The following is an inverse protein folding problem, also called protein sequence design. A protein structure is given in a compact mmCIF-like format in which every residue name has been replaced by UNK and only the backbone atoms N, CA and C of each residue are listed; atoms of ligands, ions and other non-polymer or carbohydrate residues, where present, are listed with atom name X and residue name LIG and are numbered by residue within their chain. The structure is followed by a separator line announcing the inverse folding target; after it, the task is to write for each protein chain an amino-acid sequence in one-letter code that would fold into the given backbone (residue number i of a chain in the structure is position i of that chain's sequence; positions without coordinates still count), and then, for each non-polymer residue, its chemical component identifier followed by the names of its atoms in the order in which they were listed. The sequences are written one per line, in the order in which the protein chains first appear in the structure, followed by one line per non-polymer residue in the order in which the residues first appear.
data_IF_780401823989
#
_entry.id   IF_780401823989
#
_cell.length_a   1.000
_cell.length_b   1.000
_cell.length_c   1.000
_cell.angle_alpha   90.00
_cell.angle_beta   90.00
_cell.angle_gamma   90.00
#
_symmetry.space_group_name_H-M   'P 1'
#
loop_
_entity.id
_entity.type
_entity.pdbx_description
1 polymer ?
#
# COMPACT_ATOMS: atom_id res chain seq x y z
N UNK A 1 -27.71 -26.59 -2.76
CA UNK A 1 -27.92 -25.26 -2.01
C UNK A 1 -26.42 -24.40 -1.66
N UNK A 2 -25.97 -23.79 -2.46
CA UNK A 2 -24.35 -23.00 -2.52
C UNK A 2 -24.26 -22.79 -1.34
N UNK A 3 -23.22 -23.32 -0.18
CA UNK A 3 -22.61 -22.85 1.16
C UNK A 3 -22.38 -21.96 0.98
N UNK A 4 -22.31 -20.44 1.03
CA UNK A 4 -21.22 -19.12 0.36
C UNK A 4 -20.71 -19.39 1.61
N UNK A 5 -19.49 -19.08 2.30
CA UNK A 5 -18.35 -18.65 3.26
C UNK A 5 -19.22 -17.43 3.68
N UNK A 6 -18.62 -17.26 4.95
CA UNK A 6 -19.17 -16.06 5.30
C UNK A 6 -18.43 -15.38 5.88
N UNK A 7 -17.18 -14.37 6.13
CA UNK A 7 -16.77 -13.62 6.54
C UNK A 7 -16.95 -12.76 7.40
N UNK A 8 -16.71 -12.80 9.05
CA UNK A 8 -16.55 -12.34 10.03
C UNK A 8 -15.58 -11.06 10.04
N UNK A 9 -15.86 -9.78 10.41
CA UNK A 9 -15.41 -8.81 10.70
C UNK A 9 -14.16 -8.51 11.94
N UNK A 10 -12.67 -9.07 11.60
CA UNK A 10 -12.25 -8.92 13.17
C UNK A 10 -11.78 -7.78 13.56
N UNK A 11 -11.00 -7.05 12.84
CA UNK A 11 -10.65 -5.82 12.59
C UNK A 11 -11.53 -4.83 13.22
N UNK A 12 -11.22 -3.73 14.32
CA UNK A 12 -11.93 -2.45 14.84
C UNK A 12 -12.99 -1.97 13.91
N UNK A 13 -12.34 -1.68 12.43
CA UNK A 13 -12.82 -1.03 11.12
C UNK A 13 -12.44 -1.57 10.15
N UNK A 14 -12.87 -1.93 9.38
CA UNK A 14 -12.49 -2.39 8.04
C UNK A 14 -12.84 -1.97 6.40
N UNK A 15 -11.78 -1.45 6.50
CA UNK A 15 -11.50 -0.32 4.75
C UNK A 15 -12.39 -1.42 3.47
N UNK A 16 -13.78 -1.20 2.88
CA UNK A 16 -14.58 -1.54 1.90
C UNK A 16 -14.09 -1.20 1.04
N UNK A 17 -12.98 -1.78 -0.92
CA UNK A 17 -12.54 -0.95 -1.51
C UNK A 17 -13.20 -1.40 -2.76
N UNK A 18 -13.09 -0.30 -4.02
CA UNK A 18 -13.95 -0.99 -5.13
C UNK A 18 -12.90 -1.75 -5.43
N UNK A 19 -12.10 -2.07 -5.40
CA UNK A 19 -10.88 -3.18 -6.08
C UNK A 19 -10.20 -4.08 -5.06
N UNK A 20 -9.11 -4.69 -5.79
CA UNK A 20 -8.51 -5.75 -4.64
C UNK A 20 -7.11 -4.68 -4.71
N UNK A 21 -6.92 -3.96 -3.71
CA UNK A 21 -5.93 -3.57 -3.20
C UNK A 21 -5.38 -2.02 -2.41
N UNK A 22 -4.63 -2.11 -1.90
CA UNK A 22 -4.19 -0.63 -0.70
C UNK A 22 -4.61 0.62 -1.43
N UNK A 23 -4.40 0.51 -3.13
CA UNK A 23 -4.47 1.64 -4.07
C UNK A 23 -5.87 1.86 -4.53
N UNK A 24 -6.78 1.15 -4.00
CA UNK A 24 -8.28 1.58 -5.19
C UNK A 24 -8.66 2.46 -3.86
N UNK A 25 -9.93 3.14 -4.21
CA UNK A 25 -10.55 4.07 -3.14
C UNK A 25 -11.62 2.98 -2.20
N UNK A 26 -11.70 3.32 -1.06
CA UNK A 26 -12.27 2.84 0.17
C UNK A 26 -14.06 3.58 -0.25
N UNK A 27 -14.60 2.13 -0.63
CA UNK A 27 -16.12 2.84 -0.35
C UNK A 27 -17.07 3.06 0.56
N UNK A 28 -16.65 1.83 1.40
CA UNK A 28 -17.44 1.55 2.45
C UNK A 28 -16.63 1.02 3.78
N UNK A 29 -16.93 1.49 5.20
CA UNK A 29 -16.34 1.51 6.21
C UNK A 29 -17.69 0.52 7.04
N UNK A 30 -16.92 -1.11 7.51
CA UNK A 30 -17.67 -2.03 7.98
C UNK A 30 -16.47 -2.26 9.65
N UNK A 31 -17.74 -2.34 10.73
CA UNK A 31 -17.06 -2.39 11.83
C UNK A 31 -17.15 -3.93 12.27
N UNK A 32 -15.75 -4.23 13.10
CA UNK A 32 -15.99 -5.87 13.62
C UNK A 32 -16.76 -6.10 14.16
N UNK A 33 -17.17 -7.17 14.01
CA UNK A 33 -18.08 -8.61 13.91
C UNK A 33 -19.78 -7.98 12.87
N UNK A 34 -19.29 -7.36 12.15
CA UNK A 34 -20.04 -7.46 10.96
C UNK A 34 -19.90 -8.76 10.14
N UNK A 35 -21.00 -9.40 9.68
CA UNK A 35 -21.17 -10.64 8.87
C UNK A 35 -21.08 -10.11 7.57
N UNK A 36 -20.63 -10.80 6.44
CA UNK A 36 -20.28 -10.56 5.30
C UNK A 36 -20.36 -11.42 4.28
N UNK A 37 -21.13 -11.57 3.30
CA UNK A 37 -21.26 -13.08 2.29
C UNK A 37 -19.98 -12.91 1.34
N UNK A 38 -18.71 -13.85 1.77
CA UNK A 38 -18.15 -13.69 0.44
C UNK A 38 -18.82 -14.54 -0.60
N UNK A 39 -18.08 -13.40 -1.96
CA UNK A 39 -18.72 -14.07 -3.57
C UNK A 39 -17.93 -14.33 -4.12
N UNK A 40 -16.15 -13.85 -3.56
CA UNK A 40 -15.48 -13.74 -4.98
C UNK A 40 -13.96 -13.71 -3.96
N UNK A 41 -13.16 -14.25 -4.89
CA UNK A 41 -11.09 -13.93 -4.10
C UNK A 41 -10.37 -13.00 -5.37
N UNK A 42 -9.80 -12.58 -5.07
CA UNK A 42 -8.54 -12.23 -5.97
C UNK A 42 -8.27 -13.21 -6.37
N UNK A 43 -7.13 -13.27 -7.29
CA UNK A 43 -6.63 -14.66 -7.49
C UNK A 43 -4.89 -14.99 -7.24
N UNK A 44 -4.74 -13.80 -6.13
CA UNK A 44 -3.70 -13.90 -5.26
C UNK A 44 -4.18 -14.52 -3.62
N UNK A 45 -5.65 -14.85 -3.49
CA UNK A 45 -6.49 -14.86 -2.23
C UNK A 45 -5.97 -13.96 -1.64
N UNK A 46 -5.45 -12.68 -1.69
CA UNK A 46 -5.25 -11.98 -0.15
C UNK A 46 -6.57 -11.04 -0.34
N UNK A 47 -7.26 -10.63 -1.48
CA UNK A 47 -8.46 -9.78 -1.55
C UNK A 47 -9.67 -10.97 -1.29
N UNK A 48 -10.67 -10.73 -0.63
CA UNK A 48 -11.83 -11.15 -0.51
C UNK A 48 -13.01 -10.04 -1.12
N UNK A 49 -13.64 -10.62 -2.42
CA UNK A 49 -15.06 -9.96 -2.15
C UNK A 49 -16.11 -10.36 -1.87
N UNK A 50 -16.87 -9.22 -1.03
CA UNK A 50 -17.92 -9.37 -0.08
C UNK A 50 -18.90 -8.67 -0.71
N UNK A 51 -20.40 -8.81 -0.66
CA UNK A 51 -21.31 -8.56 -1.37
C UNK A 51 -21.85 -7.74 -0.27
N UNK A 52 -23.31 -6.91 -0.78
CA UNK A 52 -24.35 -6.34 0.37
C UNK A 52 -23.68 -5.37 1.34
N UNK A 53 -22.19 -4.75 1.23
CA UNK A 53 -21.63 -3.80 1.92
C UNK A 53 -22.04 -2.11 1.09
N UNK A 54 -23.09 -1.20 1.78
CA UNK A 54 -23.53 -0.99 1.47
C UNK A 54 -24.79 -1.16 0.19
N UNK A 55 -25.07 -2.00 -0.23
CA UNK A 55 -25.95 -2.15 -1.58
C UNK A 55 -25.16 -2.53 -2.63
N UNK A 56 -23.49 -2.55 -2.41
CA UNK A 56 -22.64 -2.69 -3.38
C UNK A 56 -21.56 -3.99 -3.03
N UNK A 57 -21.17 -4.48 -4.30
CA UNK A 57 -19.98 -5.21 -3.80
C UNK A 57 -18.40 -4.82 -3.72
N UNK A 58 -18.02 -5.03 -3.06
CA UNK A 58 -16.27 -4.63 -2.49
C UNK A 58 -15.45 -5.51 -2.24
N UNK A 59 -14.30 -5.17 -2.15
CA UNK A 59 -13.14 -5.62 -1.84
C UNK A 59 -12.91 -5.75 -0.32
N UNK A 60 -12.32 -6.55 0.71
CA UNK A 60 -11.85 -6.74 1.90
C UNK A 60 -10.67 -7.18 1.80
N UNK A 61 -9.55 -6.95 2.71
CA UNK A 61 -8.60 -7.71 2.69
C UNK A 61 -8.53 -8.89 3.56
N UNK A 62 -7.90 -10.32 3.20
CA UNK A 62 -8.59 -11.56 3.75
C UNK A 62 -8.20 -11.78 5.55
N UNK A 63 -6.97 -11.04 5.58
CA UNK A 63 -6.42 -11.01 6.89
C UNK A 63 -8.19 -10.10 8.32
N UNK A 64 -8.46 -9.23 7.30
CA UNK A 64 -9.34 -8.41 8.47
C UNK A 64 -10.13 -9.52 8.69
N UNK A 65 -10.58 -10.42 8.32
CA UNK A 65 -11.60 -10.92 8.39
C UNK A 65 -11.40 -13.09 9.04
N UNK A 66 -12.32 -13.02 9.57
CA UNK A 66 -12.41 -14.37 10.42
C UNK A 66 -13.53 -15.34 9.26
N UNK A 67 -12.95 -16.29 8.80
CA UNK A 67 -13.74 -16.85 7.55
C UNK A 67 -14.66 -18.13 7.40
N UNK A 68 -15.72 -18.06 7.68
CA UNK A 68 -16.04 -19.73 8.58
C UNK A 68 -16.62 -20.14 7.02
N UNK A 69 -16.12 -21.24 6.73
CA UNK A 69 -16.33 -22.20 5.58
C UNK A 69 -15.21 -22.09 4.55
N UNK A 70 -14.85 -22.92 3.20
CA UNK A 70 -13.97 -23.05 2.37
C UNK A 70 -14.05 -22.07 1.75
N UNK A 71 -13.13 -21.42 1.20
CA UNK A 71 -12.97 -20.12 0.44
C UNK A 71 -12.55 -20.95 -1.18
N UNK A 72 -11.99 -22.14 -0.81
CA UNK A 72 -11.58 -22.59 -2.15
C UNK A 72 -12.48 -22.37 -3.53
N UNK A 73 -13.91 -22.62 -3.07
CA UNK A 73 -14.79 -22.85 -3.67
C UNK A 73 -15.44 -21.27 -4.69
N UNK A 74 -14.32 -20.22 -3.82
CA UNK A 74 -15.49 -18.85 -4.41
C UNK A 74 -14.07 -18.91 -5.81
N UNK A 75 -15.31 -17.75 -6.67
CA UNK A 75 -14.83 -17.73 -7.87
C UNK A 75 -13.47 -17.21 -7.52
N UNK A 76 -12.15 -17.52 -8.63
CA UNK A 76 -11.17 -16.17 -8.88
C UNK A 76 -11.66 -15.33 -9.71
N UNK A 77 -12.46 -13.82 -9.33
CA UNK A 77 -12.56 -12.71 -9.71
C UNK A 77 -10.63 -11.73 -10.27
N UNK A 78 -10.54 -12.20 -11.47
CA UNK A 78 -9.63 -11.43 -12.04
C UNK A 78 -9.83 -10.02 -11.76
N UNK A 79 -8.81 -9.15 -10.84
CA UNK A 79 -8.43 -7.89 -11.17
C UNK A 79 -8.64 -7.37 -12.27
N UNK A 80 -9.24 -6.69 -12.79
CA UNK A 80 -9.21 -5.91 -13.98
C UNK A 80 -7.71 -5.66 -14.19
N UNK A 81 -7.40 -6.07 -15.34
CA UNK A 81 -5.84 -6.07 -15.58
C UNK A 81 -5.19 -4.86 -15.18
N UNK A 82 -4.14 -4.87 -13.94
CA UNK A 82 -3.64 -3.77 -13.26
C UNK A 82 -2.20 -3.23 -14.36
N UNK A 83 -3.07 -2.91 -15.25
CA UNK A 83 -1.66 -2.95 -16.45
C UNK A 83 -1.01 -1.92 -16.52
N UNK A 84 -1.31 -0.31 -15.37
CA UNK A 84 -1.16 0.99 -15.60
C UNK A 84 -0.88 1.86 -14.33
N UNK A 85 -1.23 1.67 -13.14
CA UNK A 85 -1.75 2.57 -12.57
C UNK A 85 -1.00 2.16 -10.21
N UNK A 86 0.40 1.53 -10.73
CA UNK A 86 1.00 2.21 -9.39
C UNK A 86 2.63 1.49 -9.08
N UNK A 87 3.21 1.74 -9.56
CA UNK A 87 4.46 0.77 -8.87
C UNK A 87 4.59 0.59 -7.47
N UNK A 88 5.28 -0.35 -6.85
CA UNK A 88 4.96 -0.53 -5.88
C UNK A 88 5.33 0.37 -4.65
N UNK A 89 4.74 1.31 -3.74
CA UNK A 89 5.49 2.21 -3.10
C UNK A 89 5.71 1.54 -1.98
N UNK A 90 7.09 1.71 -2.76
CA UNK A 90 7.96 1.43 -1.68
C UNK A 90 7.38 1.59 -0.27
N UNK A 91 7.34 0.87 0.45
CA UNK A 91 6.74 1.11 2.62
C UNK A 91 8.21 1.78 3.03
N UNK A 92 8.58 3.14 3.27
CA UNK A 92 9.68 3.43 3.26
C UNK A 92 10.06 2.65 4.63
N UNK A 93 10.64 1.54 4.52
CA UNK A 93 11.29 0.76 5.72
C UNK A 93 11.63 1.95 6.74
N UNK A 94 11.09 1.98 8.14
CA UNK A 94 10.99 2.51 9.44
C UNK A 94 12.52 2.90 9.53
N UNK A 95 12.21 3.92 9.60
CA UNK A 95 13.84 4.88 10.15
C UNK A 95 14.54 3.54 10.82
N UNK A 96 15.21 2.93 10.91
CA UNK A 96 15.74 2.54 11.92
C UNK A 96 17.27 3.62 12.16
N UNK A 97 16.21 4.66 12.78
CA UNK A 97 17.40 5.25 13.89
C UNK A 97 18.08 4.82 14.74
N UNK A 98 18.89 3.91 15.09
CA UNK A 98 19.93 4.35 16.56
C UNK A 98 21.21 4.74 16.27
N UNK A 99 22.19 5.29 16.71
CA UNK A 99 23.61 5.33 16.53
C UNK A 99 24.57 4.34 16.27
N UNK A 100 25.57 4.82 15.88
CA UNK A 100 26.53 5.35 16.88
C UNK A 100 28.23 6.30 16.23
N UNK A 101 28.60 6.73 16.95
CA UNK A 101 29.71 7.05 16.51
C UNK A 101 30.90 6.76 16.29
N UNK A 102 31.60 7.02 15.30
CA UNK A 102 32.96 7.05 15.79
C UNK A 102 34.06 7.85 14.20
N UNK A 103 34.40 8.83 14.40
CA UNK A 103 35.61 9.94 14.13
C UNK A 103 36.52 8.80 13.32
N UNK A 104 36.65 9.20 12.22
CA UNK A 104 38.35 9.63 11.78
C UNK A 104 38.58 9.73 10.63
N UNK A 105 39.15 10.84 10.31
CA UNK A 105 40.61 11.84 9.52
C UNK A 105 41.05 10.75 8.16
N UNK A 106 41.43 11.21 7.50
CA UNK A 106 42.31 11.01 6.11
C UNK A 106 41.17 10.48 4.92
N UNK A 107 41.37 11.07 4.08
CA UNK A 107 42.61 11.74 3.22
C UNK A 107 42.10 11.53 1.85
N UNK A 108 42.39 12.65 0.64
CA UNK A 108 42.27 12.57 -0.67
C UNK A 108 41.00 12.44 -1.51
N UNK A 109 40.54 13.34 -2.24
CA UNK A 109 41.61 13.72 -3.27
C UNK A 109 40.65 14.33 -4.33
N UNK A 110 40.78 15.38 -5.06
CA UNK A 110 40.39 15.38 -6.50
C UNK A 110 38.80 15.73 -7.30
N UNK A 111 38.73 17.10 -6.98
CA UNK A 111 37.83 17.25 -8.49
C UNK A 111 37.78 19.16 -8.13
N UNK A 112 38.84 19.63 -9.26
CA UNK A 112 38.65 20.85 -9.33
C UNK A 112 37.76 20.56 -10.88
N UNK A 113 36.86 21.61 -11.65
CA UNK A 113 37.45 22.10 -12.69
C UNK A 113 36.65 23.82 -12.71
N UNK A 114 37.50 24.80 -13.60
CA UNK A 114 37.19 26.43 -13.65
C UNK A 114 38.81 27.06 -14.03
N UNK A 115 38.76 26.71 -15.64
CA UNK A 115 39.54 27.84 -16.37
C UNK A 115 38.70 29.20 -16.89
N UNK A 116 39.20 30.15 -16.99
CA UNK A 116 38.71 31.91 -17.30
C UNK A 116 38.34 32.44 -16.32
N UNK A 117 39.57 33.14 -15.90
CA UNK A 117 39.87 34.95 -17.03
C UNK A 117 38.63 35.89 -16.54
N UNK A 118 38.37 36.98 -16.38
CA UNK A 118 39.13 38.37 -16.20
C UNK A 118 38.72 39.13 -15.58
N UNK A 119 39.17 39.93 -15.12
CA UNK A 119 38.87 41.66 -15.07
C UNK A 119 37.74 42.03 -14.63
N UNK A 120 37.84 43.05 -13.53
CA UNK A 120 37.68 44.64 -12.78
C UNK A 120 36.15 45.02 -12.69
N UNK A 121 36.44 45.48 -11.87
CA UNK A 121 35.09 46.26 -11.44
C UNK A 121 35.72 46.52 -9.90
N UNK A 122 36.64 47.91 -9.91
CA UNK A 122 36.77 48.70 -8.45
C UNK A 122 35.60 49.23 -7.81
N UNK A 123 35.65 48.88 -6.69
CA UNK A 123 35.14 50.40 -5.78
C UNK A 123 36.14 50.86 -4.76
N UNK A 124 35.92 51.91 -4.36
CA UNK A 124 35.75 52.42 -3.21
C UNK A 124 35.10 53.59 -2.74
N UNK A 125 34.92 53.03 -1.66
CA UNK A 125 33.85 53.50 -0.37
C UNK A 125 34.02 55.34 -0.55
N UNK A 126 33.18 55.73 0.75
CA UNK A 126 32.20 56.31 0.89
C UNK A 126 31.44 57.60 0.22
#
# INVERSE_FOLDING_TARGET
MSNQPIGTVSAAVANVRNGPGTHFDVIAQVKQGAMLTLVGQSGDGAWLQVCCVAGQVGWLWAELLVIEGSTRALPQVQAPPAALASPPRRQPRRCAGVADRSASRTGRGCWRPGHGSAAAGSLPAP
#
